data_IF_205361994353
#
_entry.id   IF_205361994353
#
_cell.length_a   1.000
_cell.length_b   1.000
_cell.length_c   1.000
_cell.angle_alpha   90.00
_cell.angle_beta   90.00
_cell.angle_gamma   90.00
#
_symmetry.space_group_name_H-M   'P 1'
#
loop_
_entity.id
_entity.type
_entity.pdbx_description
1 polymer ?
#
# COMPACT_ATOMS: atom_id res chain seq x y z
N UNK A 1 13.73 -8.26 -9.01
CA UNK A 1 12.27 -8.51 -8.31
C UNK A 1 11.29 -7.16 -8.43
N UNK A 2 10.07 -7.75 -7.98
CA UNK A 2 9.07 -6.72 -8.62
C UNK A 2 8.59 -5.80 -7.60
N UNK A 3 8.60 -4.36 -7.47
CA UNK A 3 7.69 -3.46 -6.26
C UNK A 3 6.59 -4.22 -5.13
N UNK A 4 6.63 -3.73 -4.18
CA UNK A 4 5.17 -4.22 -3.64
C UNK A 4 4.46 -3.63 -4.09
N UNK A 5 3.38 -4.06 -4.34
CA UNK A 5 1.92 -3.50 -4.90
C UNK A 5 0.74 -4.21 -4.60
N UNK A 6 0.00 -3.57 -3.70
CA UNK A 6 -0.88 -3.74 -2.93
C UNK A 6 -2.59 -3.21 -3.53
N UNK A 7 -3.53 -4.37 -3.40
CA UNK A 7 -4.57 -3.74 -4.18
C UNK A 7 -5.77 -3.89 -3.14
N UNK A 8 -6.52 -3.02 -3.50
CA UNK A 8 -7.56 -2.14 -2.42
C UNK A 8 -8.70 -1.33 -3.09
N UNK A 9 -10.06 -1.74 -2.39
CA UNK A 9 -11.15 -1.11 -2.78
C UNK A 9 -11.73 0.45 -2.47
N UNK A 10 -11.78 0.97 -3.13
CA UNK A 10 -12.97 2.23 -1.93
C UNK A 10 -13.68 1.97 -1.22
N UNK A 11 -13.19 2.77 -0.25
CA UNK A 11 -13.88 2.41 0.95
C UNK A 11 -13.21 0.91 1.83
N UNK A 12 -12.20 0.75 1.86
CA UNK A 12 -11.91 -0.55 2.55
C UNK A 12 -10.87 -0.13 3.21
N UNK A 13 -11.07 -1.07 4.74
CA UNK A 13 -9.78 -0.70 5.90
C UNK A 13 -8.80 -1.76 5.63
N UNK A 14 -7.43 -1.38 5.68
CA UNK A 14 -6.60 -2.24 5.41
C UNK A 14 -5.57 -2.12 6.89
N UNK A 15 -5.14 -3.33 6.84
CA UNK A 15 -4.13 -3.41 7.97
C UNK A 15 -2.87 -4.68 7.61
N UNK A 16 -1.78 -3.56 7.44
CA UNK A 16 -0.76 -4.04 7.48
C UNK A 16 -0.04 -4.41 8.73
N UNK A 17 0.49 -5.94 8.61
CA UNK A 17 1.36 -6.23 9.63
C UNK A 17 2.88 -6.18 9.07
N UNK A 18 3.90 -5.54 9.73
CA UNK A 18 5.22 -4.98 8.67
C UNK A 18 5.55 -5.68 10.27
N UNK A 19 6.78 -7.11 9.50
CA UNK A 19 7.45 -7.50 10.57
C UNK A 19 8.90 -7.03 9.80
N UNK A 20 10.20 -5.75 10.65
CA UNK A 20 11.38 -5.45 10.24
C UNK A 20 12.49 -7.04 10.19
N UNK A 21 13.13 -7.16 8.93
CA UNK A 21 13.93 -8.50 8.96
C UNK A 21 15.20 -7.79 8.84
N UNK A 22 15.26 -6.34 8.51
CA UNK A 22 16.57 -6.05 8.41
C UNK A 22 17.75 -6.18 9.36
N UNK A 23 18.95 -5.81 9.25
CA UNK A 23 19.89 -6.20 10.64
C UNK A 23 20.16 -5.06 11.13
N UNK A 24 20.06 -3.67 10.93
CA UNK A 24 20.59 -2.60 11.90
C UNK A 24 19.25 -1.75 12.15
N UNK A 25 18.49 -1.14 10.49
CA UNK A 25 17.64 -0.11 10.60
C UNK A 25 16.41 -0.25 11.08
N UNK A 26 15.75 0.76 11.00
CA UNK A 26 14.42 0.57 11.82
C UNK A 26 13.55 0.60 10.56
N UNK A 27 12.50 0.08 10.47
CA UNK A 27 11.70 0.71 9.69
C UNK A 27 9.91 1.26 10.17
N UNK A 28 9.73 1.33 8.56
CA UNK A 28 8.09 2.72 8.72
C UNK A 28 7.65 2.03 8.00
N UNK A 29 6.15 2.40 7.69
CA UNK A 29 5.25 1.80 6.69
C UNK A 29 4.10 3.15 6.87
N UNK A 30 4.40 3.96 5.93
CA UNK A 30 3.77 5.43 5.27
C UNK A 30 3.03 4.70 4.01
N UNK A 31 1.95 5.48 4.11
CA UNK A 31 0.65 5.15 2.33
C UNK A 31 0.29 6.62 2.47
N UNK A 32 1.11 7.44 1.48
CA UNK A 32 0.77 8.36 0.78
C UNK A 32 -1.08 8.50 0.26
N UNK A 33 -2.28 9.22 0.67
CA UNK A 33 -3.47 9.34 -0.27
C UNK A 33 -4.39 8.16 0.90
N UNK A 34 -4.45 7.87 1.55
CA UNK A 34 -5.02 6.85 2.64
C UNK A 34 -5.27 7.70 4.06
N UNK A 35 -6.26 7.35 4.45
CA UNK A 35 -6.83 7.92 6.08
C UNK A 35 -6.35 7.08 6.88
N UNK A 36 -5.21 7.54 8.37
CA UNK A 36 -4.79 7.06 8.63
C UNK A 36 -5.30 7.50 10.10
N UNK A 37 -5.04 7.17 11.52
CA UNK A 37 -4.87 7.81 12.82
C UNK A 37 -2.81 8.07 12.89
N UNK A 38 -3.00 9.53 13.05
CA UNK A 38 -1.11 9.63 12.60
C UNK A 38 -0.68 8.92 14.37
N UNK A 39 -1.37 8.78 15.45
CA UNK A 39 -0.74 8.25 16.57
C UNK A 39 -0.36 6.82 16.66
N UNK A 40 -0.78 6.31 16.13
CA UNK A 40 -0.63 4.58 15.84
C UNK A 40 -0.45 4.07 14.22
N UNK A 41 -1.11 4.72 13.26
CA UNK A 41 -0.01 4.21 11.72
C UNK A 41 0.72 5.51 10.67
N UNK A 42 1.63 6.72 11.26
CA UNK A 42 2.00 7.34 10.86
C UNK A 42 3.29 6.93 10.03
N UNK A 43 3.87 5.94 10.69
CA UNK A 43 5.14 5.06 10.33
C UNK A 43 6.42 5.97 10.56
N UNK A 44 6.54 7.45 11.52
CA UNK A 44 7.79 7.79 11.76
C UNK A 44 7.20 8.39 13.07
N UNK A 45 8.52 9.10 13.82
CA UNK A 45 8.69 9.05 15.13
C UNK A 45 8.83 10.91 14.56
N UNK A 46 7.61 11.50 14.50
CA UNK A 46 7.67 13.21 14.60
C UNK A 46 6.47 13.59 15.62
N UNK A 47 6.65 14.83 16.22
CA UNK A 47 6.18 15.50 17.10
C UNK A 47 5.84 14.54 18.35
N UNK A 48 4.68 15.17 18.61
CA UNK A 48 4.12 14.19 20.16
C UNK A 48 3.32 13.00 19.96
N UNK A 49 3.61 12.40 18.96
CA UNK A 49 2.57 11.14 19.10
C UNK A 49 3.18 10.05 20.13
N UNK A 50 2.38 9.31 20.52
CA UNK A 50 2.61 8.66 21.85
C UNK A 50 3.04 7.47 21.29
N UNK A 51 4.16 6.87 21.59
CA UNK A 51 4.76 4.99 21.57
C UNK A 51 5.90 5.27 20.32
N UNK A 52 6.15 4.27 19.76
CA UNK A 52 6.57 4.17 18.65
C UNK A 52 5.95 3.72 17.59
N UNK A 53 6.06 4.72 16.52
CA UNK A 53 5.58 4.84 15.15
C UNK A 53 6.34 3.95 14.39
N UNK A 54 7.51 3.42 14.42
CA UNK A 54 8.83 3.03 13.62
C UNK A 54 9.02 1.62 14.54
N UNK A 55 9.84 0.39 13.70
CA UNK A 55 9.63 -0.76 14.14
C UNK A 55 10.98 -1.28 13.86
N UNK A 56 11.19 -1.41 15.08
CA UNK A 56 12.98 -2.38 15.46
C UNK A 56 13.19 -3.47 14.70
N UNK A 57 14.60 -3.70 14.07
CA UNK A 57 14.99 -4.73 13.96
C UNK A 57 14.40 -5.94 14.55
N UNK A 58 14.01 -6.91 14.03
CA UNK A 58 13.63 -8.05 14.22
C UNK A 58 11.75 -8.12 15.35
N UNK A 59 11.37 -6.99 14.99
CA UNK A 59 10.23 -6.36 15.70
C UNK A 59 9.17 -6.44 14.35
N UNK A 60 8.00 -6.46 15.25
CA UNK A 60 6.75 -6.27 14.03
C UNK A 60 5.63 -5.17 15.16
N UNK A 61 5.23 -4.45 13.92
CA UNK A 61 4.01 -3.46 13.84
C UNK A 61 2.61 -3.60 13.11
N UNK A 62 1.80 -3.24 13.37
CA UNK A 62 0.22 -3.39 12.30
C UNK A 62 0.16 -1.94 12.39
N UNK A 63 -0.43 -1.78 10.96
CA UNK A 63 -0.17 -0.41 10.54
C UNK A 63 -2.06 -0.35 9.69
N UNK A 64 -2.47 0.57 10.36
CA UNK A 64 -4.32 0.63 9.95
C UNK A 64 -4.08 1.80 8.71
N UNK A 65 -4.84 1.81 7.68
CA UNK A 65 -5.41 2.70 6.49
C UNK A 65 -6.63 2.59 5.79
N UNK A 66 -7.57 3.68 5.46
CA UNK A 66 -9.07 3.26 5.44
C UNK A 66 -8.56 4.25 3.40
N UNK A 67 -8.63 3.51 2.61
CA UNK A 67 -9.18 4.24 1.59
C UNK A 67 -10.18 5.08 1.68
N UNK A 68 -10.28 6.13 2.11
CA UNK A 68 -11.72 7.07 1.96
C UNK A 68 -11.57 7.46 0.32
N UNK A 69 -13.65 7.88 0.82
CA UNK A 69 -13.80 8.13 -0.73
C UNK A 69 -13.06 9.34 -1.14
N UNK A 70 -13.33 10.09 -0.26
CA UNK A 70 -13.20 11.78 -0.39
C UNK A 70 -11.13 11.62 -2.07
N UNK A 71 -10.58 10.61 -1.58
CA UNK A 71 -9.30 10.10 -2.04
C UNK A 71 -9.63 9.59 -3.53
N UNK A 72 -10.98 9.24 -3.53
CA UNK A 72 -11.17 8.36 -4.78
C UNK A 72 -9.93 7.31 -5.56
N UNK A 73 -10.29 6.86 -6.78
CA UNK A 73 -9.46 5.97 -7.04
C UNK A 73 -8.71 6.25 -7.31
N UNK A 74 -7.25 6.05 -7.00
CA UNK A 74 -5.51 6.35 -7.44
C UNK A 74 -4.57 5.54 -6.81
N UNK A 75 -3.35 5.76 -7.31
CA UNK A 75 -2.15 5.18 -6.54
C UNK A 75 -1.50 6.04 -5.80
N UNK A 76 -1.73 5.01 -4.40
CA UNK A 76 -0.90 5.72 -3.27
C UNK A 76 0.55 5.17 -3.04
N UNK A 77 1.23 5.95 -2.75
CA UNK A 77 2.87 5.64 -2.56
C UNK A 77 2.83 4.75 -1.14
N UNK A 78 3.84 4.07 -1.13
CA UNK A 78 3.99 2.90 0.22
C UNK A 78 5.79 3.52 0.52
N UNK A 79 6.21 4.11 1.11
CA UNK A 79 7.69 5.20 1.85
C UNK A 79 7.76 3.90 3.01
N UNK A 80 8.91 3.88 3.04
CA UNK A 80 9.96 3.90 4.18
C UNK A 80 10.01 5.29 5.33
N UNK A 81 9.53 5.63 6.35
CA UNK A 81 9.76 6.71 7.24
C UNK A 81 10.72 6.10 8.31
N UNK A 82 10.86 5.09 8.70
CA UNK A 82 11.71 4.84 9.77
C UNK A 82 12.63 5.37 9.48
N UNK A 83 13.47 5.21 8.55
CA UNK A 83 14.70 6.02 8.15
C UNK A 83 14.61 6.59 6.54
N UNK A 84 13.41 7.90 7.04
CA UNK A 84 13.39 8.56 5.00
C UNK A 84 14.29 8.63 4.16
N UNK A 85 15.19 9.23 4.66
CA UNK A 85 16.30 9.26 3.78
C UNK A 85 17.05 8.26 3.05
N UNK A 86 17.57 6.68 3.63
CA UNK A 86 17.84 5.98 2.93
C UNK A 86 17.46 4.48 2.58
N UNK A 87 16.12 4.53 3.54
CA UNK A 87 15.56 2.92 3.12
C UNK A 87 14.53 3.40 2.09
N UNK A 88 13.88 4.42 1.86
CA UNK A 88 13.46 4.34 0.10
C UNK A 88 14.55 4.10 -0.48
N UNK A 89 15.57 4.83 -0.82
CA UNK A 89 16.83 4.71 -1.62
C UNK A 89 17.49 3.11 -1.87
N UNK A 90 17.45 2.69 -0.72
CA UNK A 90 17.56 1.49 -0.60
C UNK A 90 16.49 0.11 -1.10
N UNK A 91 15.25 0.93 -1.93
CA UNK A 91 14.43 0.40 -2.72
C UNK A 91 13.08 -0.05 -1.26
N UNK A 92 13.12 0.33 -0.50
CA UNK A 92 11.86 0.17 0.42
C UNK A 92 10.92 1.51 0.30
N UNK A 93 10.48 1.02 -1.11
CA UNK A 93 8.73 1.60 -1.43
C UNK A 93 7.76 0.40 -2.44
N UNK A 94 6.89 1.23 -2.15
CA UNK A 94 5.64 0.62 -3.02
C UNK A 94 4.42 1.15 -3.41
N UNK A 95 3.22 0.33 -3.53
CA UNK A 95 2.00 1.15 -3.76
C UNK A 95 1.41 0.26 -3.59
N UNK A 96 -0.09 1.14 -3.16
CA UNK A 96 -1.04 0.95 -3.22
C UNK A 96 -2.23 1.05 -4.09
N UNK A 97 -2.55 0.41 -4.79
CA UNK A 97 -3.24 0.81 -5.47
C UNK A 97 -5.18 0.60 -5.22
N UNK A 98 -5.79 1.90 -5.25
CA UNK A 98 -7.38 2.09 -4.75
C UNK A 98 -8.23 2.02 -6.12
N UNK A 99 -8.85 0.72 -6.55
CA UNK A 99 -9.73 0.73 -7.42
C UNK A 99 -11.17 0.56 -7.18
N UNK A 100 -12.22 0.17 -7.76
CA UNK A 100 -13.43 0.51 -8.07
C UNK A 100 -14.19 -0.18 -6.59
N UNK A 101 -14.49 0.30 -6.10
CA UNK A 101 -15.66 -0.23 -5.08
C UNK A 101 -16.22 -1.27 -5.38
N UNK A 102 -16.06 -2.53 -4.56
CA UNK A 102 -16.56 -3.97 -4.42
C UNK A 102 -15.22 -4.76 -5.96
N UNK A 103 -14.57 -4.44 -6.56
CA UNK A 103 -13.69 -4.79 -7.36
C UNK A 103 -13.16 -6.37 -6.98
N UNK A 104 -13.26 -7.19 -7.63
CA UNK A 104 -11.66 -8.06 -7.53
C UNK A 104 -10.83 -8.17 -8.46
N UNK A 105 -9.73 -8.91 -7.98
CA UNK A 105 -8.31 -8.37 -8.47
C UNK A 105 -7.71 -9.92 -8.78
N UNK A 106 -7.46 -10.53 -10.18
CA UNK A 106 -7.14 -11.81 -10.38
C UNK A 106 -5.63 -11.62 -11.00
N UNK A 107 -4.86 -12.95 -11.19
CA UNK A 107 -3.46 -12.52 -11.52
C UNK A 107 -4.11 -12.81 -13.15
N UNK A 108 -3.00 -12.10 -14.45
CA UNK A 108 -3.72 -12.31 -15.82
C UNK A 108 -3.39 -13.48 -16.43
N UNK A 109 -2.65 -14.36 -15.57
CA UNK A 109 -2.04 -15.17 -16.16
C UNK A 109 -2.71 -16.71 -15.66
N UNK A 110 -2.45 -16.76 -14.16
CA UNK A 110 -3.01 -17.99 -13.46
C UNK A 110 -4.71 -17.93 -13.33
N UNK A 111 -5.24 -16.26 -13.25
CA UNK A 111 -6.45 -16.40 -12.78
C UNK A 111 -6.78 -16.44 -11.37
N UNK A 112 -5.57 -16.79 -10.68
CA UNK A 112 -5.98 -16.91 -8.85
C UNK A 112 -6.43 -15.01 -8.57
N UNK A 113 -7.01 -15.04 -6.95
CA UNK A 113 -7.70 -14.03 -6.71
C UNK A 113 -5.61 -13.40 -6.03
N UNK A 114 -5.47 -11.89 -6.51
CA UNK A 114 -4.55 -11.24 -5.90
C UNK A 114 -5.05 -10.19 -4.77
N UNK A 115 -6.07 -10.16 -4.29
CA UNK A 115 -6.60 -9.12 -3.59
C UNK A 115 -5.47 -8.97 -2.36
N UNK A 116 -4.97 -9.70 -1.76
CA UNK A 116 -3.99 -9.69 -0.61
C UNK A 116 -2.76 -10.63 -0.79
N UNK A 117 -2.44 -10.22 -1.83
CA UNK A 117 -1.07 -10.37 -2.37
C UNK A 117 -0.33 -9.58 -3.07
N UNK A 118 0.61 -9.13 -2.74
CA UNK A 118 1.44 -8.24 -4.30
C UNK A 118 1.76 -8.71 -5.14
N UNK A 119 0.81 -8.34 -6.48
CA UNK A 119 1.31 -8.14 -7.53
C UNK A 119 1.96 -7.20 -8.28
N UNK A 120 2.49 -6.90 -9.43
CA UNK A 120 2.63 -5.73 -10.01
C UNK A 120 1.76 -5.18 -11.35
N UNK A 121 1.30 -6.65 -11.33
CA UNK A 121 0.04 -6.78 -12.66
C UNK A 121 -1.44 -7.47 -11.97
N UNK A 122 -2.93 -6.80 -12.57
CA UNK A 122 -3.97 -7.65 -11.99
C UNK A 122 -5.04 -7.33 -13.05
N UNK A 123 -5.51 -8.28 -13.46
CA UNK A 123 -7.31 -7.73 -14.15
C UNK A 123 -8.06 -7.43 -12.88
N UNK A 124 -8.33 -6.39 -13.41
CA UNK A 124 -9.42 -5.95 -12.12
C UNK A 124 -11.10 -6.52 -12.56
N UNK A 125 -11.88 -6.81 -11.70
CA UNK A 125 -13.20 -7.03 -12.34
C UNK A 125 -13.80 -6.53 -11.66
N UNK A 126 -14.77 -5.32 -12.01
CA UNK A 126 -15.48 -4.37 -11.37
C UNK A 126 -16.73 -4.85 -11.08
N UNK A 127 -17.10 -5.23 -9.71
CA UNK A 127 -18.81 -5.15 -10.13
C UNK A 127 -19.66 -4.35 -10.18
N UNK A 128 -20.27 -4.84 -10.84
CA UNK A 128 -21.26 -3.73 -11.93
C UNK A 128 -22.60 -3.25 -10.83
N UNK A 129 -22.52 -4.60 -9.85
CA UNK A 129 -23.92 -4.50 -8.88
C UNK A 129 -23.96 -3.12 -8.05
N UNK A 130 -22.62 -2.89 -7.35
CA UNK A 130 -22.19 -2.13 -7.04
C UNK A 130 -22.54 -0.22 -7.48
N UNK A 131 -23.45 0.38 -6.94
CA UNK A 131 -24.01 1.61 -7.57
C UNK A 131 -22.60 2.88 -8.45
N UNK A 132 -22.99 3.21 -9.08
CA UNK A 132 -21.94 3.86 -9.90
C UNK A 132 -20.92 3.30 -11.00
N UNK A 133 -20.99 1.88 -10.34
CA UNK A 133 -19.72 1.15 -11.40
C UNK A 133 -21.07 0.06 -13.05
N UNK A 134 -22.12 0.80 -12.54
CA UNK A 134 -23.38 -0.29 -13.92
C UNK A 134 -22.38 0.12 -14.94
N UNK A 135 -21.91 0.80 -15.89
CA UNK A 135 -21.27 1.02 -17.15
C UNK A 135 -19.95 0.55 -17.17
N UNK A 136 -19.26 0.58 -16.22
CA UNK A 136 -17.79 0.24 -16.40
C UNK A 136 -17.19 -0.90 -16.50
N UNK A 137 -16.20 -0.84 -17.43
CA UNK A 137 -15.45 -2.44 -17.89
C UNK A 137 -14.13 -2.91 -17.15
N UNK A 138 -14.33 -4.05 -16.94
CA UNK A 138 -12.95 -4.92 -16.56
C UNK A 138 -11.96 -4.04 -17.07
N UNK A 139 -10.84 -4.11 -16.55
CA UNK A 139 -9.62 -3.56 -17.48
C UNK A 139 -8.04 -4.46 -16.75
N UNK A 140 -7.01 -4.25 -17.22
CA UNK A 140 -6.10 -4.70 -16.87
C UNK A 140 -5.10 -3.73 -16.08
N UNK A 141 -4.78 -3.77 -14.78
CA UNK A 141 -3.69 -2.63 -14.32
C UNK A 141 -2.72 -3.69 -14.60
N UNK A 142 -1.54 -2.32 -14.40
CA UNK A 142 -0.03 -2.62 -14.01
C UNK A 142 0.31 -1.74 -13.16
N UNK A 143 1.13 -2.01 -12.27
CA UNK A 143 1.80 -0.77 -11.60
C UNK A 143 3.63 -1.05 -12.03
N UNK A 144 3.98 0.54 -12.01
CA UNK A 144 5.31 0.62 -12.38
C UNK A 144 5.58 1.67 -11.54
N UNK A 145 6.81 1.18 -10.70
CA UNK A 145 7.39 2.07 -10.17
C UNK A 145 9.16 2.37 -10.44
N UNK A 146 9.54 3.14 -10.47
CA UNK A 146 10.71 3.67 -10.69
C UNK A 146 11.51 4.84 -10.27
N UNK A 147 12.88 4.47 -9.76
CA UNK A 147 13.68 5.10 -8.94
C UNK A 147 15.02 5.24 -9.70
N UNK A 148 15.54 6.37 -9.98
CA UNK A 148 17.06 6.11 -10.08
C UNK A 148 17.58 7.34 -8.85
N UNK A 149 19.19 7.06 -8.91
CA UNK A 149 20.14 7.72 -7.91
C UNK A 149 21.26 7.76 -8.75
N UNK A 150 21.27 8.73 -8.39
CA UNK A 150 23.08 9.28 -8.54
C UNK A 150 24.14 9.29 -7.87
N UNK A 151 24.29 8.21 -6.93
CA UNK A 151 25.44 7.99 -6.45
C UNK A 151 26.61 7.34 -6.84
#
# INVERSE_FOLDING_TARGET
PNPLTLRVNLGDCIKVNLKNEMAKDRAGFHVDNLAFDPKESMGINAGNNPGDQTVAPGQSKTYTFYAHPEFGENSALIQDWGNVIENPRNGLFGAVIIGPKGSQYRDPVTGEDVGQKSSWRADVMVDRTVSGNEKRQNYRSFALLFQDEDN
#
